data_IF_437000673758
#
_entry.id   IF_437000673758
#
_cell.length_a   1.000
_cell.length_b   1.000
_cell.length_c   1.000
_cell.angle_alpha   90.00
_cell.angle_beta   90.00
_cell.angle_gamma   90.00
#
_symmetry.space_group_name_H-M   'P 1'
#
loop_
_entity.id
_entity.type
_entity.pdbx_description
1 polymer ?
#
# COMPACT_ATOMS: atom_id res chain seq x y z
N UNK A 1 -33.67 22.21 -18.71
CA UNK A 1 -33.39 22.59 -19.49
C UNK A 1 -32.12 22.42 -20.53
N UNK A 2 -31.11 22.93 -19.60
CA UNK A 2 -29.84 22.86 -20.09
C UNK A 2 -29.12 21.61 -19.77
N UNK A 3 -29.29 20.83 -19.73
CA UNK A 3 -28.67 19.37 -19.18
C UNK A 3 -29.09 18.66 -20.33
N UNK A 4 -30.24 18.42 -20.81
CA UNK A 4 -30.87 17.81 -21.87
C UNK A 4 -30.30 18.41 -23.37
N UNK A 5 -29.48 19.57 -23.70
CA UNK A 5 -29.25 19.84 -24.70
C UNK A 5 -27.97 20.05 -24.99
N UNK A 6 -26.97 19.88 -23.37
CA UNK A 6 -25.61 19.48 -23.45
C UNK A 6 -25.23 17.96 -23.86
N UNK A 7 -26.20 17.29 -23.60
CA UNK A 7 -26.38 15.40 -23.75
C UNK A 7 -26.14 15.36 -25.81
N UNK A 8 -27.04 16.31 -26.02
CA UNK A 8 -27.49 16.18 -27.42
C UNK A 8 -26.25 16.76 -28.13
N UNK A 9 -25.89 17.76 -27.41
CA UNK A 9 -24.35 18.89 -28.33
C UNK A 9 -23.30 17.23 -28.64
N UNK A 10 -23.16 16.74 -27.12
CA UNK A 10 -22.40 16.14 -26.74
C UNK A 10 -21.93 14.68 -28.00
N UNK A 11 -23.30 13.76 -27.83
CA UNK A 11 -23.72 13.10 -28.91
C UNK A 11 -23.50 13.46 -30.62
N UNK A 12 -24.14 14.56 -30.40
CA UNK A 12 -23.67 14.88 -32.33
C UNK A 12 -21.82 14.79 -32.50
N UNK A 13 -21.39 15.47 -31.44
CA UNK A 13 -19.63 16.10 -31.70
C UNK A 13 -18.82 14.40 -32.02
N UNK A 14 -19.92 13.26 -30.91
CA UNK A 14 -19.15 12.08 -31.24
C UNK A 14 -19.44 11.41 -32.65
N UNK A 15 -20.22 11.81 -32.71
CA UNK A 15 -20.91 10.66 -34.20
C UNK A 15 -20.17 11.49 -35.74
N UNK A 16 -19.78 12.48 -35.32
CA UNK A 16 -18.89 13.07 -36.47
C UNK A 16 -17.62 12.74 -36.61
N UNK A 17 -16.70 12.40 -35.19
CA UNK A 17 -15.28 11.90 -35.09
C UNK A 17 -15.03 10.42 -35.81
N UNK A 18 -13.98 10.97 -37.13
CA UNK A 18 -13.30 9.30 -38.12
C UNK A 18 -13.81 8.06 -37.51
N UNK A 19 -14.16 7.23 -38.20
CA UNK A 19 -14.11 6.04 -37.53
C UNK A 19 -13.04 5.57 -37.38
N UNK A 20 -11.73 5.52 -38.03
CA UNK A 20 -10.74 5.33 -37.82
C UNK A 20 -9.89 6.03 -36.48
N UNK A 21 -9.91 7.32 -35.94
CA UNK A 21 -9.80 7.90 -35.12
C UNK A 21 -10.53 7.63 -33.77
N UNK A 22 -12.03 6.62 -33.96
CA UNK A 22 -12.81 6.11 -33.01
C UNK A 22 -12.03 4.65 -32.94
N UNK A 23 -11.08 4.10 -33.81
CA UNK A 23 -10.81 2.93 -33.54
C UNK A 23 -9.16 3.16 -32.69
N UNK A 24 -8.11 4.31 -33.19
CA UNK A 24 -7.26 4.54 -32.25
C UNK A 24 -7.69 5.29 -31.20
N UNK A 25 -8.47 5.41 -30.57
CA UNK A 25 -9.26 5.71 -29.82
C UNK A 25 -9.44 4.48 -28.30
N UNK A 26 -9.93 3.46 -29.20
CA UNK A 26 -9.61 2.34 -28.74
C UNK A 26 -8.66 1.30 -28.23
N UNK A 27 -7.75 1.10 -29.61
CA UNK A 27 -6.67 0.72 -28.93
C UNK A 27 -5.54 1.98 -27.88
N UNK A 28 -5.82 2.98 -28.05
CA UNK A 28 -5.28 3.89 -27.12
C UNK A 28 -5.79 3.72 -25.60
N UNK A 29 -7.25 3.43 -25.85
CA UNK A 29 -7.90 3.08 -24.00
C UNK A 29 -7.06 1.84 -23.66
N UNK A 30 -7.26 0.96 -24.62
CA UNK A 30 -7.29 -0.32 -23.88
C UNK A 30 -5.35 -0.45 -23.45
N UNK A 31 -4.72 0.37 -24.30
CA UNK A 31 -2.99 0.31 -23.85
C UNK A 31 -3.09 0.85 -22.30
N UNK A 32 -4.07 2.06 -22.17
CA UNK A 32 -4.08 3.14 -21.26
C UNK A 32 -4.23 2.24 -19.81
N UNK A 33 -5.33 1.38 -20.32
CA UNK A 33 -6.62 0.53 -19.34
C UNK A 33 -5.18 -0.79 -18.47
N UNK A 34 -4.49 -1.14 -19.91
CA UNK A 34 -2.85 -2.14 -19.36
C UNK A 34 -2.53 -1.61 -18.30
N UNK A 35 -2.14 -0.17 -18.57
CA UNK A 35 -0.92 0.54 -18.05
C UNK A 35 -1.42 1.52 -16.42
N UNK A 36 -2.32 1.48 -16.74
CA UNK A 36 -3.40 1.48 -15.52
C UNK A 36 -3.37 1.08 -14.41
N UNK A 37 -3.90 -0.35 -14.49
CA UNK A 37 -4.06 -1.71 -14.21
C UNK A 37 -2.87 -2.27 -13.70
N UNK A 38 -1.87 -1.99 -14.42
CA UNK A 38 -0.49 -2.10 -13.91
C UNK A 38 0.36 -1.50 -13.15
N UNK A 39 0.26 -0.23 -13.32
CA UNK A 39 0.59 0.80 -12.21
C UNK A 39 -0.35 0.08 -10.61
N UNK A 40 -1.26 0.55 -10.39
CA UNK A 40 -2.11 -0.63 -9.50
C UNK A 40 -1.29 -1.30 -8.78
N UNK A 41 -1.38 -2.59 -9.36
CA UNK A 41 -0.94 -3.84 -9.21
C UNK A 41 0.69 -3.31 -8.98
N UNK A 42 1.57 -2.69 -9.15
CA UNK A 42 2.59 -2.64 -8.74
C UNK A 42 2.71 -1.41 -7.47
N UNK A 43 1.49 -0.88 -7.29
CA UNK A 43 1.80 0.09 -6.28
C UNK A 43 1.37 -0.97 -4.91
N UNK A 44 -0.11 -1.75 -5.20
CA UNK A 44 0.02 -3.01 -4.75
C UNK A 44 0.38 -3.69 -4.11
N UNK A 45 1.63 -4.62 -4.99
CA UNK A 45 2.78 -5.58 -4.28
C UNK A 45 3.73 -4.64 -3.48
N UNK A 46 4.04 -3.34 -3.66
CA UNK A 46 4.95 -2.75 -3.20
C UNK A 46 4.46 -2.58 -1.34
N UNK A 47 3.12 -1.94 -1.37
CA UNK A 47 2.37 -1.89 -0.18
C UNK A 47 2.50 -3.43 0.40
N UNK A 48 2.40 -4.60 -0.35
CA UNK A 48 2.23 -5.91 0.30
C UNK A 48 3.77 -6.14 0.82
N UNK A 49 4.66 -5.74 0.22
CA UNK A 49 5.91 -6.24 0.55
C UNK A 49 6.59 -5.05 2.18
N UNK A 50 6.11 -3.96 1.71
CA UNK A 50 6.10 -3.56 3.09
C UNK A 50 5.47 -3.66 4.34
N UNK A 51 4.61 -3.87 4.28
CA UNK A 51 3.55 -4.38 5.22
C UNK A 51 4.39 -5.78 5.93
N UNK A 52 4.47 -6.55 5.07
CA UNK A 52 6.07 -7.88 5.42
C UNK A 52 6.80 -7.36 5.79
N UNK A 53 7.55 -6.10 5.77
CA UNK A 53 8.93 -5.89 6.20
C UNK A 53 8.26 -5.02 7.31
N UNK A 54 7.26 -4.89 7.94
CA UNK A 54 7.00 -4.50 9.32
C UNK A 54 6.75 -5.01 10.14
N UNK A 55 6.09 -6.74 9.57
CA UNK A 55 6.39 -7.95 10.47
C UNK A 55 7.87 -8.81 10.51
N UNK A 56 8.51 -8.56 9.72
CA UNK A 56 9.80 -8.68 10.02
C UNK A 56 10.81 -7.76 10.52
N UNK A 57 10.36 -6.21 10.97
CA UNK A 57 11.07 -5.56 11.74
C UNK A 57 10.76 -5.64 12.84
N UNK A 58 9.42 -6.10 13.48
CA UNK A 58 8.94 -6.42 14.70
C UNK A 58 10.19 -7.87 15.15
N UNK A 59 10.17 -8.80 14.12
CA UNK A 59 11.21 -10.07 14.73
C UNK A 59 12.50 -9.68 15.43
N UNK A 60 13.04 -8.74 14.27
CA UNK A 60 14.18 -7.98 14.90
C UNK A 60 14.38 -7.24 16.24
N UNK A 61 13.25 -6.55 16.31
CA UNK A 61 12.74 -5.86 17.48
C UNK A 61 13.27 -6.95 18.50
N UNK A 62 12.10 -7.99 18.46
CA UNK A 62 11.59 -8.94 20.18
C UNK A 62 13.20 -9.47 19.90
N UNK A 63 13.88 -9.68 18.97
CA UNK A 63 15.45 -10.64 19.06
C UNK A 63 16.45 -9.63 19.51
N UNK A 64 16.25 -8.24 19.33
CA UNK A 64 17.35 -7.28 20.44
C UNK A 64 17.09 -7.04 21.66
N UNK A 65 15.60 -7.66 21.98
CA UNK A 65 14.90 -7.14 23.56
C UNK A 65 15.64 -9.02 24.14
N UNK A 66 15.33 -9.87 23.41
CA UNK A 66 15.74 -11.26 24.37
C UNK A 66 17.74 -11.48 24.02
N UNK A 67 18.23 -10.34 23.08
CA UNK A 67 19.23 -11.00 23.06
C UNK A 67 19.95 -9.79 24.71
N UNK A 68 19.32 -8.43 24.90
CA UNK A 68 19.62 -7.66 26.13
C UNK A 68 19.17 -8.51 27.20
N UNK A 69 18.42 -8.93 27.49
CA UNK A 69 17.83 -9.82 28.32
C UNK A 69 18.63 -11.35 29.13
N UNK A 70 19.07 -12.12 27.74
CA UNK A 70 20.52 -12.77 27.39
C UNK A 70 21.67 -12.40 28.18
N UNK A 71 22.07 -11.03 27.90
CA UNK A 71 23.39 -10.18 28.11
C UNK A 71 23.46 -9.95 29.46
N UNK A 72 22.05 -9.41 30.21
CA UNK A 72 22.51 -8.68 31.40
C UNK A 72 22.25 -9.46 32.29
N UNK A 73 21.94 -10.94 32.35
CA UNK A 73 21.60 -12.15 32.90
C UNK A 73 23.27 -12.96 33.07
N UNK A 74 24.07 -12.53 31.83
CA UNK A 74 25.39 -13.36 31.67
C UNK A 74 26.46 -12.48 32.58
N UNK A 75 25.74 -10.76 32.62
CA UNK A 75 26.82 -9.98 33.27
C UNK A 75 26.65 -10.43 34.54
N UNK A 76 24.94 -10.41 35.13
CA UNK A 76 25.27 -10.55 36.60
C UNK A 76 26.17 -11.66 37.33
N UNK A 77 26.00 -13.15 36.68
CA UNK A 77 26.46 -13.97 36.82
C UNK A 77 28.52 -14.02 36.71
N UNK A 78 28.84 -13.55 35.57
CA UNK A 78 30.45 -13.45 35.09
C UNK A 78 31.10 -11.82 35.80
N UNK A 79 30.36 -10.69 36.07
CA UNK A 79 30.28 -9.55 36.42
C UNK A 79 31.84 -8.98 34.87
N UNK A 80 31.46 -9.86 33.93
CA UNK A 80 32.02 -9.24 32.58
C UNK A 80 32.01 -8.09 31.91
N UNK A 81 32.58 -6.94 31.94
CA UNK A 81 32.10 -5.96 31.09
C UNK A 81 31.49 -5.98 29.89
N UNK A 82 31.89 -6.99 28.84
CA UNK A 82 31.87 -7.39 27.61
C UNK A 82 30.37 -7.76 28.13
N UNK A 83 29.57 -8.29 28.56
CA UNK A 83 28.43 -8.77 28.39
C UNK A 83 27.55 -7.29 28.36
N UNK A 84 27.47 -6.34 29.46
CA UNK A 84 27.33 -4.98 29.88
C UNK A 84 27.27 -4.15 28.72
N UNK A 85 27.81 -4.11 27.65
CA UNK A 85 28.49 -3.44 26.48
C UNK A 85 27.30 -4.17 25.74
N UNK A 86 27.34 -5.55 25.51
CA UNK A 86 26.44 -6.13 24.53
C UNK A 86 25.16 -6.03 24.48
N UNK A 87 24.60 -6.09 26.08
CA UNK A 87 23.48 -5.32 26.70
C UNK A 87 23.27 -4.21 26.26
N UNK A 88 23.91 -3.03 26.08
CA UNK A 88 24.25 -1.69 26.19
C UNK A 88 23.61 -1.31 24.27
N UNK A 89 24.41 -1.77 23.48
CA UNK A 89 24.41 -2.53 22.13
C UNK A 89 23.00 -2.89 21.66
N UNK A 90 22.74 -3.94 21.98
CA UNK A 90 20.65 -4.32 22.52
C UNK A 90 20.08 -3.49 22.36
N UNK A 91 19.88 -2.72 23.56
CA UNK A 91 19.06 -1.58 23.84
C UNK A 91 19.12 -0.07 22.95
N UNK A 92 20.63 -0.18 21.86
CA UNK A 92 20.25 1.08 21.49
C UNK A 92 20.01 0.51 19.86
N UNK A 93 20.10 -0.48 19.33
CA UNK A 93 19.06 -0.70 18.32
C UNK A 93 17.51 -0.39 18.40
N UNK A 94 16.86 -0.65 19.86
CA UNK A 94 15.61 -0.99 20.24
C UNK A 94 15.33 0.63 20.08
N UNK A 95 16.29 1.47 21.25
CA UNK A 95 16.00 3.13 21.23
C UNK A 95 16.05 3.86 19.48
N UNK A 96 16.77 3.51 19.08
CA UNK A 96 16.49 3.68 17.15
C UNK A 96 15.22 3.48 16.77
N UNK A 97 14.54 2.72 16.98
CA UNK A 97 13.36 2.25 16.83
C UNK A 97 11.95 2.82 17.29
N UNK A 98 12.43 3.43 18.56
CA UNK A 98 11.70 3.83 19.58
C UNK A 98 11.65 5.34 19.01
N UNK A 99 12.74 5.99 18.57
CA UNK A 99 13.15 7.14 17.80
C UNK A 99 12.55 7.04 16.51
N UNK A 100 12.22 6.10 15.80
CA UNK A 100 11.94 6.27 14.40
C UNK A 100 10.25 6.31 14.83
N UNK A 101 9.40 5.12 15.48
CA UNK A 101 8.17 5.77 15.84
C UNK A 101 7.76 6.74 16.55
N UNK A 102 8.48 7.85 17.14
CA UNK A 102 8.28 9.03 17.55
C UNK A 102 8.00 10.07 16.63
N UNK A 103 8.71 9.95 15.20
CA UNK A 103 8.46 10.86 13.78
C UNK A 103 7.51 10.30 13.39
N UNK A 104 7.16 9.59 13.33
CA UNK A 104 5.24 8.98 12.54
C UNK A 104 4.45 9.80 13.27
N UNK A 105 4.94 9.90 14.56
CA UNK A 105 3.71 10.49 15.43
C UNK A 105 3.82 11.79 15.19
N UNK A 106 4.65 12.15 15.03
CA UNK A 106 4.79 13.92 14.51
C UNK A 106 4.12 14.84 13.56
N UNK A 107 3.88 15.82 13.70
CA UNK A 107 2.81 16.55 12.56
C UNK A 107 4.20 17.04 11.17
N UNK A 108 5.29 16.62 11.79
CA UNK A 108 6.35 17.11 10.94
C UNK A 108 7.83 15.91 11.07
N UNK A 109 7.65 14.67 10.79
CA UNK A 109 8.13 14.30 10.73
C UNK A 109 9.66 13.99 9.96
N UNK A 110 11.22 13.81 10.63
CA UNK A 110 12.10 13.54 10.27
C UNK A 110 12.10 12.13 9.84
N UNK A 111 12.23 11.98 8.50
CA UNK A 111 12.33 10.93 7.46
C UNK A 111 13.84 10.71 8.11
N UNK A 112 14.49 10.88 8.00
CA UNK A 112 16.32 10.48 8.19
C UNK A 112 16.35 9.82 9.77
N UNK A 113 15.78 10.07 10.72
CA UNK A 113 15.53 9.27 11.96
C UNK A 113 15.03 8.04 11.57
N UNK A 114 13.47 8.10 11.21
CA UNK A 114 13.03 6.98 11.35
C UNK A 114 13.80 5.83 10.28
N UNK A 115 14.71 6.50 9.11
CA UNK A 115 15.32 5.86 8.38
C UNK A 115 16.69 5.34 8.97
N UNK A 116 17.02 5.76 9.47
CA UNK A 116 18.44 5.53 10.40
C UNK A 116 18.08 4.59 11.68
N UNK A 117 17.05 5.07 12.61
CA UNK A 117 16.23 3.46 13.40
C UNK A 117 15.93 2.14 12.76
N UNK A 118 15.10 2.18 11.47
CA UNK A 118 14.74 0.98 11.40
C UNK A 118 15.95 0.43 10.76
N UNK A 119 16.91 0.67 10.14
CA UNK A 119 18.36 0.52 8.88
C UNK A 119 19.18 -0.07 10.40
N UNK A 120 19.08 0.84 11.60
CA UNK A 120 20.27 -0.16 12.85
C UNK A 120 19.85 -0.86 13.07
N UNK A 121 18.59 -1.62 13.11
CA UNK A 121 17.45 -2.62 13.44
C UNK A 121 18.21 -4.35 12.64
N UNK A 122 18.69 -3.88 11.73
CA UNK A 122 18.81 -4.63 10.14
C UNK A 122 17.63 -4.60 9.28
N UNK A 123 16.87 -3.69 9.11
CA UNK A 123 15.97 -3.61 8.09
C UNK A 123 16.46 -3.30 6.82
N UNK A 124 15.79 -3.65 5.81
CA UNK A 124 16.83 -3.57 4.21
C UNK A 124 16.54 -2.11 3.92
N UNK A 125 17.39 -1.17 3.29
CA UNK A 125 16.90 -0.41 3.06
C UNK A 125 16.09 0.69 2.07
N UNK A 126 15.73 -0.61 1.48
CA UNK A 126 14.68 -0.35 -0.05
C UNK A 126 13.27 -0.80 0.30
N UNK A 127 12.90 -1.36 1.92
CA UNK A 127 11.78 -1.52 2.84
C UNK A 127 11.30 -0.54 3.12
N UNK A 128 12.48 0.73 3.62
CA UNK A 128 12.34 1.56 4.92
C UNK A 128 11.14 2.63 4.39
N UNK A 129 11.49 3.20 2.81
CA UNK A 129 10.75 4.50 2.10
C UNK A 129 9.05 3.74 2.50
N UNK A 130 8.98 2.76 2.04
CA UNK A 130 7.34 1.98 2.29
C UNK A 130 6.35 1.47 3.55
N UNK A 131 7.67 1.26 4.58
CA UNK A 131 7.08 0.97 5.77
C UNK A 131 6.99 2.66 6.76
N UNK A 132 7.83 3.59 5.87
CA UNK A 132 7.00 5.08 6.45
C UNK A 132 5.95 5.39 5.95
N UNK A 133 5.74 5.38 4.77
CA UNK A 133 4.43 5.42 4.31
C UNK A 133 3.27 4.73 4.51
N UNK A 134 3.55 3.65 5.19
CA UNK A 134 2.35 3.01 6.19
C UNK A 134 1.87 3.56 7.27
N UNK A 135 3.11 3.31 8.29
CA UNK A 135 3.01 4.02 9.76
C UNK A 135 2.53 5.64 9.40
N UNK A 136 2.92 6.29 8.59
CA UNK A 136 2.93 7.52 9.03
C UNK A 136 1.48 7.84 8.09
N UNK A 137 1.46 7.58 7.07
CA UNK A 137 -0.21 7.52 6.20
C UNK A 137 -1.56 6.94 7.32
N UNK A 138 -1.10 6.10 7.59
CA UNK A 138 -2.00 5.40 8.19
C UNK A 138 -2.20 5.05 9.33
N UNK A 139 -1.61 5.62 10.28
CA UNK A 139 -1.48 5.59 11.16
C UNK A 139 -2.53 6.03 12.46
N UNK A 140 -3.75 6.39 11.58
CA UNK A 140 -5.39 6.11 12.54
C UNK A 140 -5.77 5.13 12.13
N UNK A 141 -5.57 4.70 10.83
CA UNK A 141 -6.31 3.02 10.90
C UNK A 141 -5.99 2.22 11.43
N UNK A 142 -7.03 1.54 12.25
CA UNK A 142 -6.95 0.63 13.84
C UNK A 142 -6.45 -0.51 13.57
N UNK A 143 -6.07 -1.04 12.50
CA UNK A 143 -5.29 -2.44 11.87
C UNK A 143 -3.52 -1.71 12.36
N UNK A 144 -3.57 -0.44 11.92
CA UNK A 144 -2.10 0.29 11.91
C UNK A 144 -1.58 0.72 13.54
N UNK A 145 -2.68 1.57 13.98
CA UNK A 145 -2.98 2.25 15.14
C UNK A 145 -2.43 1.37 16.36
N UNK A 146 -3.17 0.37 16.49
CA UNK A 146 -2.81 -0.49 17.88
C UNK A 146 -1.87 -1.31 18.01
N UNK A 147 -1.02 -1.70 16.32
CA UNK A 147 0.25 -2.39 16.77
C UNK A 147 1.13 -0.87 17.58
N UNK A 148 1.01 0.30 16.93
CA UNK A 148 1.97 1.56 17.54
C UNK A 148 1.29 1.64 18.80
N UNK A 149 0.48 1.51 19.40
CA UNK A 149 -0.05 1.82 20.77
C UNK A 149 0.77 0.91 21.87
N UNK A 150 0.92 -0.43 21.47
CA UNK A 150 1.34 -1.23 22.15
C UNK A 150 2.88 -1.20 22.11
N UNK A 151 3.63 -0.47 21.03
CA UNK A 151 5.08 -0.12 20.91
C UNK A 151 5.02 1.13 22.11
N UNK A 152 4.34 1.54 21.77
CA UNK A 152 4.09 3.25 22.76
C UNK A 152 4.53 2.29 24.25
N UNK A 153 3.67 1.44 24.79
CA UNK A 153 4.17 0.69 25.63
C UNK A 153 4.94 0.08 26.00
N UNK A 154 5.51 -0.59 25.19
CA UNK A 154 6.73 -1.34 25.85
C UNK A 154 8.06 -0.38 26.12
N UNK A 155 8.25 0.45 25.20
CA UNK A 155 9.02 1.90 25.54
C UNK A 155 9.49 1.78 27.26
N UNK A 156 7.92 2.27 27.95
CA UNK A 156 8.15 1.73 29.26
C UNK A 156 9.00 1.01 29.72
N UNK A 157 8.57 -0.03 29.32
CA UNK A 157 9.39 -1.41 30.02
C UNK A 157 11.11 -1.23 29.39
N UNK A 158 11.08 -1.47 28.35
CA UNK A 158 12.77 -0.60 27.99
C UNK A 158 13.63 0.29 28.74
N UNK A 159 12.72 1.47 29.24
CA UNK A 159 13.31 2.37 30.15
C UNK A 159 13.59 2.21 31.35
N UNK A 160 12.70 0.91 31.80
CA UNK A 160 12.84 0.52 33.36
C UNK A 160 13.94 -0.82 32.95
N UNK A 161 13.96 -1.70 31.77
CA UNK A 161 15.06 -2.64 31.86
C UNK A 161 16.71 -1.69 31.43
N UNK A 162 16.82 -0.59 30.75
CA UNK A 162 17.76 0.17 30.62
C UNK A 162 18.12 0.53 32.12
N UNK A 163 17.65 1.15 33.21
CA UNK A 163 17.79 1.82 34.19
C UNK A 163 18.23 0.62 35.11
N UNK A 164 17.40 -0.61 35.71
CA UNK A 164 18.19 -1.54 36.02
C UNK A 164 19.55 -2.06 35.34
N UNK A 165 19.59 -2.18 33.91
CA UNK A 165 21.23 -2.84 33.83
C UNK A 165 22.26 -1.99 34.50
N UNK A 166 21.94 -0.03 34.09
CA UNK A 166 22.91 0.58 34.61
C UNK A 166 22.96 0.44 36.35
N UNK A 167 22.56 0.88 36.82
CA UNK A 167 22.30 0.85 38.24
C UNK A 167 22.70 -0.65 38.43
N UNK A 168 22.76 -1.93 37.86
CA UNK A 168 23.61 -3.05 38.33
C UNK A 168 24.75 -2.71 37.85
N UNK A 169 25.21 -2.27 36.76
CA UNK A 169 26.59 -1.91 36.25
C UNK A 169 27.09 -0.98 37.47
N UNK A 170 26.65 0.19 37.87
CA UNK A 170 27.06 1.01 38.78
C UNK A 170 27.91 0.37 40.18
N UNK A 171 26.17 -0.73 40.89
CA UNK A 171 27.00 -1.88 42.10
C UNK A 171 28.20 -2.78 41.81
N UNK A 172 28.68 -3.31 40.41
CA UNK A 172 29.42 -3.46 40.56
C UNK A 172 30.70 -2.77 40.50
N UNK A 173 31.02 -2.14 39.45
CA UNK A 173 32.15 -0.90 39.50
C UNK A 173 32.16 -0.36 40.95
N UNK A 174 31.05 -0.08 42.03
CA UNK A 174 31.44 0.71 43.24
C UNK A 174 31.85 -0.75 43.94
N UNK A 175 32.37 -1.92 43.56
CA UNK A 175 32.44 -2.78 44.48
C UNK A 175 31.39 -3.50 45.57
N UNK A 176 30.54 -2.51 45.40
CA UNK A 176 28.98 -2.73 46.20
C UNK A 176 28.14 -4.01 45.57
N UNK A 177 28.33 -5.26 45.85
CA UNK A 177 27.81 -6.17 44.85
C UNK A 177 27.32 -7.36 45.84
N UNK A 178 25.99 -6.51 47.05
CA UNK A 178 25.58 -7.22 48.00
C UNK A 178 24.26 -7.98 46.80
N UNK A 179 24.11 -9.40 47.53
CA UNK A 179 23.91 -10.35 46.94
C UNK A 179 22.33 -9.56 47.43
N UNK A 180 21.64 -9.17 47.93
CA UNK A 180 19.86 -8.77 47.88
C UNK A 180 19.77 -8.03 47.16
N UNK A 181 20.74 -6.96 46.67
CA UNK A 181 20.50 -5.95 45.78
C UNK A 181 20.96 -7.23 44.43
N UNK A 182 21.70 -7.89 43.76
CA UNK A 182 21.45 -8.46 42.75
C UNK A 182 19.99 -9.78 42.35
N UNK A 183 20.05 -10.09 43.60
CA UNK A 183 18.57 -10.93 43.13
C UNK A 183 17.13 -10.40 43.51
N UNK A 184 17.64 -8.61 44.30
CA UNK A 184 16.14 -7.85 44.11
C UNK A 184 16.23 -7.17 42.15
N UNK A 185 17.25 -6.96 41.37
CA UNK A 185 17.52 -6.70 39.84
C UNK A 185 16.97 -7.93 39.40
N UNK A 186 17.60 -9.17 39.79
CA UNK A 186 17.04 -10.92 38.96
C UNK A 186 15.77 -10.14 39.16
N UNK A 187 14.74 -10.16 40.63
CA UNK A 187 13.22 -10.46 40.16
C UNK A 187 12.48 -9.09 39.28
N UNK A 188 13.38 -8.00 39.37
CA UNK A 188 12.81 -7.19 38.81
C UNK A 188 13.20 -7.43 36.92
N UNK A 189 14.47 -7.68 36.60
CA UNK A 189 14.65 -7.95 35.06
C UNK A 189 13.08 -9.57 34.58
N UNK A 190 13.32 -10.64 35.55
CA UNK A 190 12.06 -11.41 35.25
C UNK A 190 10.70 -10.67 34.76
N UNK A 191 10.49 -9.88 36.05
CA UNK A 191 8.98 -9.65 35.50
C UNK A 191 8.86 -8.31 34.71
N UNK A 192 10.08 -7.20 34.20
CA UNK A 192 10.01 -6.96 32.99
C UNK A 192 10.24 -8.02 31.62
N UNK A 193 10.78 -8.84 31.66
CA UNK A 193 10.91 -9.79 30.74
C UNK A 193 9.04 -10.76 30.53
N UNK A 194 8.86 -10.59 31.35
CA UNK A 194 7.30 -11.10 31.61
C UNK A 194 6.61 -10.15 30.35
N UNK A 195 6.53 -8.90 31.41
CA UNK A 195 5.79 -7.77 30.50
C UNK A 195 6.32 -7.50 28.91
N UNK A 196 7.11 -7.71 28.53
CA UNK A 196 7.66 -7.66 27.88
C UNK A 196 7.30 -8.22 26.64
N UNK A 197 7.23 -9.94 26.77
CA UNK A 197 6.81 -10.86 26.04
C UNK A 197 5.16 -10.62 26.03
N UNK A 198 4.57 -10.51 27.04
CA UNK A 198 3.42 -10.66 26.65
C UNK A 198 2.87 -9.37 25.52
N UNK A 199 3.29 -8.16 25.67
CA UNK A 199 3.44 -7.35 24.90
C UNK A 199 3.93 -7.39 23.36
N UNK A 200 5.05 -7.64 23.37
CA UNK A 200 5.46 -8.86 22.05
C UNK A 200 4.14 -9.84 21.41
N UNK A 201 3.75 -10.60 22.53
CA UNK A 201 2.90 -11.46 21.38
C UNK A 201 1.52 -10.72 21.02
N UNK A 202 0.88 -9.68 22.41
CA UNK A 202 0.04 -8.64 21.79
C UNK A 202 0.15 -8.16 20.26
N UNK A 203 1.37 -7.58 20.48
CA UNK A 203 2.07 -6.75 19.32
C UNK A 203 2.05 -7.98 17.93
N UNK A 204 2.37 -9.06 17.64
CA UNK A 204 2.57 -9.99 17.03
C UNK A 204 1.21 -10.19 16.52
N UNK A 205 -0.03 -10.58 17.17
CA UNK A 205 -0.88 -11.02 17.00
C UNK A 205 -2.05 -9.67 16.19
N UNK A 206 -1.88 -8.74 16.82
CA UNK A 206 -2.41 -7.31 16.16
C UNK A 206 -2.15 -6.87 14.57
N UNK A 207 -0.46 -7.47 14.50
CA UNK A 207 -0.03 -7.58 13.29
C UNK A 207 -0.03 -7.65 12.14
N UNK A 208 -0.72 -9.33 12.87
CA UNK A 208 -0.71 -10.12 11.79
C UNK A 208 -2.13 -9.94 11.40
N UNK A 209 -2.71 -9.95 12.47
CA UNK A 209 -4.80 -9.32 12.53
C UNK A 209 -4.62 -8.48 10.97
N UNK A 210 -3.61 -7.56 11.35
CA UNK A 210 -3.69 -5.94 10.93
C UNK A 210 -2.95 -6.14 9.11
N UNK A 211 -2.17 -7.08 9.37
CA UNK A 211 -1.23 -7.31 7.51
C UNK A 211 -2.14 -8.44 6.66
N UNK A 212 -3.12 -9.04 7.48
CA UNK A 212 -4.20 -9.62 6.73
C UNK A 212 -5.29 -8.71 6.64
N UNK A 213 -6.17 -8.34 7.05
CA UNK A 213 -6.85 -7.23 6.78
C UNK A 213 -6.27 -6.16 5.51
N UNK A 214 -5.21 -5.46 5.40
CA UNK A 214 -4.71 -5.01 4.34
C UNK A 214 -4.78 -5.56 2.77
N UNK A 215 -4.05 -6.87 3.24
CA UNK A 215 -3.80 -7.80 2.21
C UNK A 215 -5.57 -8.12 1.75
N UNK A 216 -6.49 -8.37 2.33
CA UNK A 216 -7.63 -8.50 1.59
C UNK A 216 -8.29 -7.20 1.39
N UNK A 217 -8.17 -6.07 1.94
CA UNK A 217 -8.35 -4.51 1.45
C UNK A 217 -7.81 -4.41 0.13
N UNK A 218 -6.49 -4.70 -0.15
CA UNK A 218 -5.62 -4.63 -1.43
C UNK A 218 -6.51 -5.13 -2.45
N UNK A 219 -6.46 -6.71 -2.62
CA UNK A 219 -6.86 -7.46 -3.04
C UNK A 219 -8.29 -7.40 -3.72
N UNK A 220 -9.19 -6.75 -2.81
CA UNK A 220 -10.53 -6.12 -2.81
C UNK A 220 -10.27 -4.66 -3.97
N UNK A 221 -9.64 -4.37 -3.37
CA UNK A 221 -9.46 -2.62 -4.14
C UNK A 221 -8.73 -3.31 -5.77
N UNK A 222 -7.94 -4.11 -5.95
CA UNK A 222 -7.42 -4.32 -7.16
C UNK A 222 -8.41 -5.47 -8.16
N UNK A 223 -9.57 -6.20 -7.45
CA UNK A 223 -10.47 -6.87 -8.16
C UNK A 223 -11.80 -5.33 -8.37
N UNK A 224 -11.89 -4.81 -7.73
CA UNK A 224 -12.89 -3.24 -7.98
C UNK A 224 -12.12 -2.63 -9.14
N UNK A 225 -11.19 -2.42 -9.08
CA UNK A 225 -10.63 -1.20 -10.53
C UNK A 225 -10.40 -2.68 -11.16
N UNK A 226 -10.44 -3.68 -11.43
CA UNK A 226 -10.27 -4.43 -12.67
C UNK A 226 -11.67 -4.55 -13.63
N UNK A 227 -12.28 -5.00 -12.50
CA UNK A 227 -14.10 -4.63 -12.73
C UNK A 227 -14.90 -3.93 -13.30
N UNK A 228 -14.40 -2.52 -12.48
CA UNK A 228 -14.93 -1.14 -13.32
C UNK A 228 -13.95 -0.78 -14.78
N UNK A 229 -13.24 -0.63 -14.81
CA UNK A 229 -12.08 -0.08 -15.72
C UNK A 229 -12.53 -1.00 -16.85
N UNK A 230 -12.64 -2.28 -16.64
CA UNK A 230 -12.74 -3.74 -17.82
C UNK A 230 -14.43 -3.73 -18.26
N UNK A 231 -15.30 -2.99 -17.16
CA UNK A 231 -16.60 -2.66 -17.96
C UNK A 231 -17.22 -1.86 -18.31
N UNK A 232 -16.52 -0.21 -17.98
CA UNK A 232 -16.35 0.77 -18.92
C UNK A 232 -16.12 0.27 -19.86
N UNK A 233 -14.68 -0.24 -19.97
CA UNK A 233 -14.09 -0.50 -21.58
C UNK A 233 -15.17 -1.45 -22.17
N UNK A 234 -15.82 -2.14 -21.94
CA UNK A 234 -17.06 -3.76 -22.37
C UNK A 234 -17.94 -2.96 -23.20
N UNK A 235 -18.71 -1.74 -22.13
CA UNK A 235 -19.58 -0.97 -22.39
C UNK A 235 -19.67 -0.04 -23.75
N UNK A 236 -18.23 0.36 -23.29
CA UNK A 236 -18.31 1.34 -24.55
C UNK A 236 -17.41 0.73 -26.08
N UNK A 237 -17.10 -0.10 -26.21
CA UNK A 237 -16.60 -1.24 -27.34
C UNK A 237 -18.02 -1.62 -27.56
N UNK A 238 -19.22 -2.40 -26.70
CA UNK A 238 -20.37 -2.25 -27.61
C UNK A 238 -20.81 -1.62 -27.69
N UNK A 239 -21.10 -0.52 -27.22
CA UNK A 239 -22.01 0.92 -27.90
C UNK A 239 -21.20 0.96 -29.11
N UNK A 240 -20.06 1.29 -29.20
CA UNK A 240 -19.51 1.38 -30.86
C UNK A 240 -19.85 0.92 -31.46
N UNK A 241 -19.61 -0.94 -31.18
CA UNK A 241 -19.60 -1.94 -32.62
C UNK A 241 -21.40 -1.72 -32.67
N UNK A 242 -22.28 -1.65 -31.46
CA UNK A 242 -23.55 -1.43 -32.05
C UNK A 242 -23.92 -0.23 -32.93
N UNK A 243 -23.71 0.48 -32.48
CA UNK A 243 -23.19 1.81 -33.89
C UNK A 243 -23.20 1.81 -34.71
N UNK A 244 -21.89 1.09 -35.25
CA UNK A 244 -21.60 1.00 -36.53
C UNK A 244 -22.28 0.02 -37.14
N UNK A 245 -22.55 -1.52 -36.51
CA UNK A 245 -23.35 -2.39 -36.83
C UNK A 245 -24.50 -1.79 -37.43
N UNK A 246 -25.24 -0.86 -36.75
CA UNK A 246 -26.70 -0.21 -37.42
C UNK A 246 -26.50 0.61 -38.29
N UNK A 247 -25.68 1.41 -38.34
CA UNK A 247 -25.33 2.60 -39.59
C UNK A 247 -24.70 1.50 -40.89
N UNK A 248 -23.99 0.49 -40.83
CA UNK A 248 -23.93 -0.39 -41.87
C UNK A 248 -25.04 -0.84 -42.30
N UNK A 249 -25.59 -1.34 -41.38
CA UNK A 249 -26.86 -1.91 -42.17
C UNK A 249 -28.11 -1.09 -42.71
N UNK A 250 -28.01 -0.18 -42.68
CA UNK A 250 -28.54 0.98 -42.80
C UNK A 250 -28.00 1.50 -44.46
N UNK A 251 -26.44 1.26 -44.43
CA UNK A 251 -26.35 1.42 -46.13
C UNK A 251 -26.35 0.12 -46.91
N UNK A 252 -26.22 -1.16 -46.16
CA UNK A 252 -26.80 -2.19 -46.92
C UNK A 252 -27.94 -2.57 -47.32
N UNK A 253 -28.66 -2.37 -46.69
CA UNK A 253 -29.93 -2.28 -46.95
C UNK A 253 -30.50 -1.18 -47.76
N UNK A 254 -30.56 -0.12 -47.70
CA UNK A 254 -30.74 0.79 -48.71
C UNK A 254 -29.48 0.72 -50.50
N UNK A 255 -28.85 0.21 -50.09
CA UNK A 255 -28.41 -0.19 -51.48
C UNK A 255 -28.43 -1.09 -52.10
N UNK A 256 -28.63 -2.13 -51.38
CA UNK A 256 -29.42 -3.18 -51.60
C UNK A 256 -31.11 -2.77 -53.30
N UNK A 257 -31.68 -2.36 -51.89
CA UNK A 257 -32.93 -1.57 -52.93
C UNK A 257 -32.35 -1.05 -53.88
N UNK A 258 -31.73 -0.23 -53.92
CA UNK A 258 -31.08 0.82 -55.20
C UNK A 258 -30.68 -0.10 -56.10
N UNK A 259 -29.86 -1.28 -55.86
CA UNK A 259 -29.56 -2.47 -57.13
C UNK A 259 -30.34 -2.84 -57.81
N UNK A 260 -31.87 -3.40 -57.31
CA UNK A 260 -32.90 -3.95 -57.48
C UNK A 260 -33.71 -2.94 -57.81
N UNK A 261 -33.18 -1.49 -58.31
CA UNK A 261 -33.65 -0.54 -59.27
C UNK A 261 -35.02 0.80 -58.77
N UNK A 262 -34.77 0.50 -57.46
CA UNK A 262 -35.58 0.96 -56.86
C UNK A 262 -34.19 2.50 -56.53
N UNK A 263 -34.47 3.17 -57.84
CA UNK A 263 -33.52 4.91 -57.61
C UNK A 263 -34.13 5.96 -56.75
N UNK A 264 -35.33 5.67 -56.20
CA UNK A 264 -36.09 6.97 -55.30
C UNK A 264 -35.23 6.61 -53.72
N UNK A 265 -34.96 5.62 -53.31
CA UNK A 265 -34.14 5.44 -51.99
C UNK A 265 -33.11 6.45 -51.70
N UNK A 266 -32.89 6.71 -50.55
CA UNK A 266 -32.08 7.70 -50.05
C UNK A 266 -31.17 7.12 -49.03
N UNK A 267 -29.70 6.59 -48.84
CA UNK A 267 -29.29 6.63 -47.33
C UNK A 267 -29.67 7.91 -46.49
N UNK A 268 -30.28 8.07 -45.12
CA UNK A 268 -30.00 9.16 -44.74
C UNK A 268 -29.19 8.91 -43.58
N UNK A 269 -27.87 8.63 -43.41
CA UNK A 269 -27.09 8.95 -42.35
C UNK A 269 -26.39 10.55 -42.09
N UNK A 270 -27.26 11.10 -41.15
CA UNK A 270 -26.47 12.28 -40.93
C UNK A 270 -24.98 12.17 -40.00
N UNK A 271 -24.31 11.74 -40.85
CA UNK A 271 -22.88 11.88 -39.50
C UNK A 271 -21.97 12.51 -40.86
N UNK A 272 -20.79 13.41 -40.43
CA UNK A 272 -19.93 14.46 -41.26
C UNK A 272 -18.83 13.21 -41.36
N UNK A 273 -18.84 11.93 -40.64
CA UNK A 273 -17.91 11.05 -40.90
C UNK A 273 -17.53 10.27 -41.82
N UNK A 274 -16.36 9.14 -42.14
CA UNK A 274 -16.62 8.55 -43.23
C UNK A 274 -17.44 7.74 -44.02
N UNK A 275 -19.06 7.68 -42.94
CA UNK A 275 -19.85 6.35 -43.10
C UNK A 275 -21.07 7.41 -43.81
N UNK A 276 -20.98 8.91 -43.45
CA UNK A 276 -21.63 10.16 -44.31
C UNK A 276 -21.32 10.22 -45.56
N UNK A 277 -20.23 10.42 -45.90
CA UNK A 277 -19.24 10.54 -46.99
C UNK A 277 -20.25 9.42 -48.02
N UNK A 278 -19.77 7.99 -47.60
CA UNK A 278 -19.89 6.80 -48.67
C UNK A 278 -21.53 6.88 -48.79
N UNK A 279 -22.55 7.01 -47.99
CA UNK A 279 -23.72 7.78 -48.00
C UNK A 279 -24.37 8.59 -49.01
N UNK A 280 -23.55 9.67 -49.18
CA UNK A 280 -23.54 10.99 -49.78
C UNK A 280 -23.04 10.51 -51.60
N UNK A 281 -21.82 9.51 -51.55
CA UNK A 281 -21.50 9.64 -52.70
C UNK A 281 -22.62 8.72 -53.33
N UNK A 282 -23.25 7.65 -52.51
CA UNK A 282 -24.05 6.88 -52.99
C UNK A 282 -25.30 6.79 -53.49
N UNK A 283 -25.70 8.11 -52.51
CA UNK A 283 -26.93 8.83 -52.98
C UNK A 283 -26.49 10.29 -54.26
N UNK A 284 -25.84 10.25 -54.60
CA UNK A 284 -25.04 10.89 -56.34
C UNK A 284 -24.99 9.99 -57.40
N UNK A 285 -24.84 8.58 -57.45
CA UNK A 285 -25.73 7.56 -58.24
C UNK A 285 -26.56 7.71 -58.92
N UNK A 286 -27.41 7.94 -57.93
CA UNK A 286 -29.02 7.02 -58.01
C UNK A 286 -30.08 8.43 -58.37
#
# INVERSE_FOLDING_TARGET
MDVLLNERSSQRKWKDISISKKIYFLFGGLLSIIFIESVVLYTSIQTLSSVRALVAAEGKWSRAQKSAMNQIHSYMISKDPIHFYAFQKSLEKIKGVQEARKEIESNHPNYEIFYSGLTKIGNHPEDVPGMFYILYNFKNFEPIKKPIEIWATADKNIAELWRVGQNLHEKFLSQNDQEADIQLAQAKLEVLDGRLSSLENDFSESLSLGARNMEGLIFTSVLMSVLLLGSLFSIFVIRFTRELKRNFKKIEVSTSKIGHGDLKERILIDQENELGQIATAINQMV
#
